data_IF_551426809017
#
_entry.id   IF_551426809017
#
_cell.length_a   1.000
_cell.length_b   1.000
_cell.length_c   1.000
_cell.angle_alpha   90.00
_cell.angle_beta   90.00
_cell.angle_gamma   90.00
#
_symmetry.space_group_name_H-M   'P 1'
#
loop_
_entity.id
_entity.type
_entity.pdbx_description
1 polymer ?
#
# COMPACT_ATOMS: atom_id res chain seq x y z
N UNK A 1 -55.46 -56.35 -36.76
CA UNK A 1 -55.04 -55.76 -35.53
C UNK A 1 -53.42 -55.39 -35.09
N UNK A 2 -53.29 -54.20 -35.58
CA UNK A 2 -51.46 -54.34 -36.03
C UNK A 2 -51.18 -53.27 -34.91
N UNK A 3 -50.38 -53.88 -34.19
CA UNK A 3 -49.86 -53.00 -32.84
C UNK A 3 -48.58 -51.60 -33.14
N UNK A 4 -49.10 -50.62 -32.92
CA UNK A 4 -48.32 -49.06 -33.73
C UNK A 4 -47.41 -49.05 -32.50
N UNK A 5 -46.25 -49.41 -33.00
CA UNK A 5 -44.71 -48.83 -32.64
C UNK A 5 -44.56 -47.49 -32.21
N UNK A 6 -44.50 -47.25 -30.89
CA UNK A 6 -43.82 -45.85 -30.75
C UNK A 6 -42.06 -45.82 -31.05
N UNK A 7 -41.65 -44.93 -31.69
CA UNK A 7 -40.27 -44.52 -31.47
C UNK A 7 -40.08 -43.28 -30.47
N UNK A 8 -39.22 -43.31 -29.69
CA UNK A 8 -38.79 -42.13 -28.72
C UNK A 8 -37.93 -41.03 -29.71
N UNK A 9 -38.47 -39.76 -29.53
CA UNK A 9 -37.93 -38.53 -30.01
C UNK A 9 -36.59 -38.37 -28.92
N UNK A 10 -35.21 -38.47 -29.23
CA UNK A 10 -33.98 -38.08 -28.34
C UNK A 10 -33.82 -36.94 -29.31
N UNK A 11 -33.91 -35.62 -27.90
CA UNK A 11 -33.48 -34.39 -27.66
C UNK A 11 -32.13 -34.73 -27.67
N UNK A 12 -31.51 -34.26 -28.96
CA UNK A 12 -29.90 -33.73 -28.58
C UNK A 12 -30.14 -32.30 -27.69
N UNK A 13 -29.69 -32.24 -26.46
CA UNK A 13 -29.29 -30.80 -26.32
C UNK A 13 -27.83 -30.88 -25.97
N UNK A 14 -27.72 -29.90 -27.14
CA UNK A 14 -26.37 -28.81 -27.37
C UNK A 14 -25.80 -28.19 -26.55
N UNK A 15 -25.31 -28.68 -25.83
CA UNK A 15 -24.37 -27.85 -24.81
C UNK A 15 -22.97 -26.95 -25.41
N UNK A 16 -23.81 -26.02 -25.65
CA UNK A 16 -22.85 -24.64 -25.76
C UNK A 16 -21.36 -24.05 -24.82
N UNK A 17 -20.56 -24.66 -24.52
CA UNK A 17 -19.62 -24.49 -23.39
C UNK A 17 -19.20 -23.43 -24.13
N UNK A 18 -19.01 -22.28 -23.93
CA UNK A 18 -18.62 -21.13 -23.60
C UNK A 18 -16.74 -21.42 -23.24
N UNK A 19 -16.51 -21.90 -24.45
CA UNK A 19 -14.48 -21.50 -23.97
C UNK A 19 -14.43 -19.92 -23.45
N UNK A 20 -14.10 -19.33 -22.33
CA UNK A 20 -13.38 -18.19 -21.84
C UNK A 20 -12.07 -18.26 -22.61
N UNK A 21 -11.99 -17.29 -23.95
CA UNK A 21 -10.98 -17.07 -24.76
C UNK A 21 -10.21 -16.40 -23.45
N UNK A 22 -9.06 -17.34 -22.44
CA UNK A 22 -8.12 -17.15 -22.12
C UNK A 22 -7.09 -16.21 -22.90
N UNK A 23 -6.94 -14.94 -23.20
CA UNK A 23 -6.11 -13.96 -23.78
C UNK A 23 -5.18 -14.47 -23.40
N UNK A 24 -3.69 -15.00 -24.42
CA UNK A 24 -2.48 -15.61 -24.05
C UNK A 24 -1.80 -14.34 -24.08
N UNK A 25 -1.44 -14.44 -22.24
CA UNK A 25 -0.26 -13.29 -21.88
C UNK A 25 0.95 -13.52 -22.80
N UNK A 26 1.33 -12.38 -23.57
CA UNK A 26 2.45 -11.91 -23.79
C UNK A 26 3.48 -12.99 -23.16
N UNK A 27 4.15 -13.65 -23.81
CA UNK A 27 4.84 -14.32 -23.15
C UNK A 27 6.65 -13.23 -22.68
N UNK A 28 6.64 -13.77 -21.55
CA UNK A 28 7.43 -12.67 -20.96
C UNK A 28 9.11 -12.82 -22.03
N UNK A 29 9.79 -12.12 -22.37
CA UNK A 29 11.14 -12.47 -23.39
C UNK A 29 12.15 -12.52 -22.41
N UNK A 30 12.78 -13.85 -22.14
CA UNK A 30 14.15 -14.70 -21.88
C UNK A 30 14.83 -12.94 -20.86
N UNK A 31 15.10 -12.19 -21.98
CA UNK A 31 16.07 -11.16 -21.30
C UNK A 31 15.29 -10.38 -20.20
N UNK A 32 13.85 -10.60 -20.18
CA UNK A 32 13.29 -9.35 -18.81
C UNK A 32 13.43 -10.55 -17.60
N UNK A 33 13.07 -11.55 -18.01
CA UNK A 33 12.93 -12.66 -16.75
C UNK A 33 14.46 -12.93 -16.29
N UNK A 34 15.73 -12.20 -17.00
CA UNK A 34 17.06 -12.31 -16.30
C UNK A 34 17.66 -11.30 -15.77
N UNK A 35 16.50 -10.22 -16.26
CA UNK A 35 16.62 -8.16 -15.15
C UNK A 35 15.71 -8.58 -14.05
N UNK A 36 14.90 -9.37 -14.29
CA UNK A 36 14.15 -9.82 -12.89
C UNK A 36 14.65 -10.59 -12.02
N UNK A 37 15.47 -11.73 -12.23
CA UNK A 37 15.99 -12.47 -11.32
C UNK A 37 17.30 -11.67 -10.70
N UNK A 38 18.17 -11.27 -11.24
CA UNK A 38 19.14 -10.22 -11.40
C UNK A 38 18.51 -9.06 -9.82
N UNK A 39 17.49 -8.74 -10.03
CA UNK A 39 16.40 -7.48 -8.68
C UNK A 39 16.41 -8.63 -8.04
N UNK A 40 16.06 -9.46 -8.13
CA UNK A 40 15.58 -10.50 -7.01
C UNK A 40 17.04 -10.77 -5.90
N UNK A 41 18.32 -11.32 -6.87
CA UNK A 41 19.48 -11.89 -6.24
C UNK A 41 20.05 -10.27 -5.33
N UNK A 42 19.56 -9.34 -6.11
CA UNK A 42 20.63 -8.30 -5.25
C UNK A 42 19.52 -7.59 -4.24
N UNK A 43 18.20 -7.84 -4.08
CA UNK A 43 17.37 -8.06 -3.05
C UNK A 43 17.76 -8.56 -1.73
N UNK A 44 18.04 -9.86 -2.15
CA UNK A 44 18.48 -10.58 -1.37
C UNK A 44 19.55 -10.70 -0.91
N UNK A 45 20.43 -9.51 -1.85
CA UNK A 45 21.93 -9.15 -1.12
C UNK A 45 21.41 -8.00 -0.01
N UNK A 46 20.66 -7.45 0.04
CA UNK A 46 20.24 -6.00 1.20
C UNK A 46 19.61 -6.86 2.41
N UNK A 47 18.98 -8.19 2.16
CA UNK A 47 18.39 -8.89 3.35
C UNK A 47 19.51 -9.42 4.00
N UNK A 48 20.57 -10.31 3.44
CA UNK A 48 21.81 -10.60 3.80
C UNK A 48 22.34 -10.01 4.73
N UNK A 49 22.57 -8.52 4.16
CA UNK A 49 23.48 -7.72 5.14
C UNK A 49 23.08 -7.04 6.05
N UNK A 50 21.56 -7.28 6.36
CA UNK A 50 21.09 -5.78 7.10
C UNK A 50 21.10 -7.03 8.53
N UNK A 51 21.62 -5.63 9.96
CA UNK A 51 21.50 -6.89 10.95
C UNK A 51 20.15 -6.41 11.74
N UNK A 52 19.14 -7.12 11.29
CA UNK A 52 17.92 -7.39 11.84
C UNK A 52 17.03 -8.46 10.83
N UNK A 53 15.57 -8.00 10.70
CA UNK A 53 14.72 -8.85 9.97
C UNK A 53 13.97 -7.71 8.91
N UNK A 54 14.17 -8.13 7.86
CA UNK A 54 13.83 -7.40 6.63
C UNK A 54 12.61 -8.43 6.14
N UNK A 55 11.18 -8.01 5.56
CA UNK A 55 10.16 -8.21 5.14
C UNK A 55 9.81 -7.55 3.71
N UNK A 56 9.09 -7.69 2.57
CA UNK A 56 9.26 -7.08 1.20
C UNK A 56 8.10 -7.58 0.93
N UNK A 57 7.49 -6.87 -0.29
CA UNK A 57 6.77 -7.30 -1.17
C UNK A 57 6.83 -6.31 -2.59
N UNK A 58 6.84 -6.66 -3.76
CA UNK A 58 7.22 -6.04 -4.34
C UNK A 58 6.37 -6.54 -5.74
N UNK A 59 5.71 -5.36 -6.38
CA UNK A 59 4.51 -6.17 -7.25
C UNK A 59 4.32 -5.06 -8.70
N UNK A 60 5.21 -5.73 -9.88
CA UNK A 60 4.46 -5.31 -10.94
C UNK A 60 3.15 -4.98 -11.15
N UNK A 61 2.80 -3.61 -11.49
CA UNK A 61 1.31 -3.39 -12.00
C UNK A 61 0.72 -3.36 -12.87
N UNK A 62 1.86 -4.03 -14.31
CA UNK A 62 1.24 -4.02 -15.41
C UNK A 62 1.44 -5.42 -15.70
N UNK A 63 2.42 -6.21 -15.04
CA UNK A 63 2.67 -7.63 -15.65
C UNK A 63 2.07 -8.60 -14.32
N UNK A 64 2.08 -7.76 -13.44
CA UNK A 64 1.31 -8.68 -11.89
C UNK A 64 2.49 -9.51 -11.47
N UNK A 65 3.51 -9.38 -12.19
CA UNK A 65 4.98 -10.52 -11.82
C UNK A 65 5.39 -9.68 -9.91
N UNK A 66 5.36 -10.58 -8.91
CA UNK A 66 5.57 -10.31 -7.62
C UNK A 66 7.12 -10.93 -7.24
N UNK A 67 7.72 -10.63 -6.12
CA UNK A 67 8.66 -10.86 -4.94
C UNK A 67 8.48 -10.87 -3.92
N UNK A 68 8.91 -11.59 -3.02
CA UNK A 68 8.81 -11.51 -1.39
C UNK A 68 9.85 -11.62 -1.05
N UNK A 69 10.33 -11.26 0.19
CA UNK A 69 11.67 -12.36 1.16
C UNK A 69 10.41 -11.62 2.73
N UNK A 70 10.35 -12.63 3.48
CA UNK A 70 9.49 -12.93 4.54
C UNK A 70 7.97 -11.64 4.03
N UNK A 71 7.44 -12.34 3.25
CA UNK A 71 6.32 -11.48 3.00
C UNK A 71 5.06 -11.28 3.87
N UNK A 72 4.81 -12.53 4.59
CA UNK A 72 3.81 -13.07 5.12
C UNK A 72 3.97 -12.74 6.51
N UNK A 73 5.26 -12.24 7.43
CA UNK A 73 5.71 -12.20 8.75
C UNK A 73 4.94 -11.42 9.19
N UNK A 74 4.62 -11.14 10.42
CA UNK A 74 3.50 -10.01 11.15
C UNK A 74 4.59 -9.07 11.55
N UNK A 75 4.63 -8.25 11.08
CA UNK A 75 5.49 -7.01 11.10
C UNK A 75 4.77 -5.48 12.09
N UNK A 76 5.42 -4.95 12.74
CA UNK A 76 4.83 -3.83 13.57
C UNK A 76 4.76 -2.38 11.96
N UNK A 77 3.45 -2.03 12.64
CA UNK A 77 3.25 -1.04 11.04
C UNK A 77 4.12 0.49 11.69
N UNK A 78 4.52 0.76 12.71
CA UNK A 78 4.39 2.34 12.95
C UNK A 78 3.79 3.08 12.38
N UNK A 79 3.89 4.28 11.85
CA UNK A 79 3.19 5.28 10.93
C UNK A 79 2.61 4.71 9.85
N UNK A 80 3.29 3.77 9.07
CA UNK A 80 2.50 3.34 7.95
C UNK A 80 1.28 2.46 7.86
N UNK A 81 0.99 2.32 9.20
CA UNK A 81 -0.72 1.87 9.25
C UNK A 81 -1.76 2.94 9.01
N UNK A 82 -1.11 4.33 8.55
CA UNK A 82 -2.39 5.45 8.87
C UNK A 82 -2.59 5.73 6.96
N UNK A 83 -1.98 4.68 6.08
CA UNK A 83 -3.01 4.02 5.25
C UNK A 83 -4.09 3.31 5.34
N UNK A 84 -3.99 2.75 6.32
CA UNK A 84 -5.63 1.67 6.45
C UNK A 84 -6.62 2.96 6.96
N UNK A 85 -5.95 3.80 7.76
CA UNK A 85 -6.78 4.94 8.20
C UNK A 85 -6.86 5.70 6.96
N UNK A 86 -6.75 6.24 6.07
CA UNK A 86 -6.98 7.39 5.02
C UNK A 86 -7.79 6.08 4.07
N UNK A 87 -7.43 5.18 3.41
CA UNK A 87 -8.19 4.10 3.06
C UNK A 87 -9.94 4.17 3.83
N UNK A 88 -9.82 4.07 4.89
CA UNK A 88 -11.19 3.65 5.19
C UNK A 88 -12.28 5.31 5.46
N UNK A 89 -11.36 6.10 5.62
CA UNK A 89 -11.62 7.58 5.15
C UNK A 89 -12.61 7.86 4.03
N UNK A 90 -11.43 7.62 3.10
CA UNK A 90 -11.82 7.73 1.70
C UNK A 90 -13.33 6.98 0.94
N UNK A 91 -13.16 5.77 1.90
CA UNK A 91 -14.51 4.54 1.95
C UNK A 91 -15.39 5.37 2.19
N UNK A 92 -15.41 5.65 3.54
CA UNK A 92 -17.03 6.02 3.93
C UNK A 92 -16.93 7.84 3.49
N UNK A 93 -16.13 8.59 2.76
CA UNK A 93 -16.39 9.63 2.05
C UNK A 93 -17.51 9.33 0.55
N UNK A 94 -17.17 8.24 -0.29
CA UNK A 94 -17.85 7.34 -1.19
C UNK A 94 -19.67 6.61 -0.80
N UNK A 95 -19.01 6.68 0.28
CA UNK A 95 -20.49 5.87 0.50
C UNK A 95 -21.49 7.04 1.28
N UNK A 96 -20.91 8.46 1.18
CA UNK A 96 -22.00 9.78 2.13
C UNK A 96 -21.91 9.60 3.18
N UNK A 97 -21.02 8.95 3.81
CA UNK A 97 -21.18 8.85 5.79
C UNK A 97 -20.23 10.49 6.16
N UNK A 98 -19.29 10.70 5.39
CA UNK A 98 -18.47 11.83 5.89
C UNK A 98 -18.31 12.42 4.42
N UNK A 99 -17.75 13.94 4.95
CA UNK A 99 -17.40 14.92 3.56
C UNK A 99 -16.02 15.23 3.84
N UNK A 100 -14.85 14.98 3.07
CA UNK A 100 -13.83 16.12 3.20
C UNK A 100 -13.35 17.11 4.10
N UNK A 101 -14.99 18.08 3.46
CA UNK A 101 -14.95 19.19 4.10
C UNK A 101 -15.38 19.26 5.39
N UNK A 102 -15.77 18.25 6.44
CA UNK A 102 -16.46 17.84 7.58
C UNK A 102 -15.44 19.04 8.39
N UNK A 103 -15.94 20.22 9.56
CA UNK A 103 -15.05 20.53 10.11
C UNK A 103 -14.84 20.17 11.72
N UNK A 104 -13.58 19.77 12.17
CA UNK A 104 -13.71 19.82 13.46
C UNK A 104 -12.30 20.55 14.47
N UNK A 105 -13.21 21.19 15.32
CA UNK A 105 -12.17 22.13 15.93
C UNK A 105 -11.62 21.44 16.92
N UNK A 106 -10.51 21.78 17.14
CA UNK A 106 -9.06 21.48 17.69
C UNK A 106 -9.20 21.62 19.65
N UNK A 107 -9.21 20.32 20.01
CA UNK A 107 -9.57 20.23 21.41
C UNK A 107 -7.78 19.85 22.25
N UNK A 108 -8.06 20.32 23.29
CA UNK A 108 -6.34 20.05 23.92
C UNK A 108 -6.16 18.72 24.30
N UNK A 109 -7.47 17.58 24.39
CA UNK A 109 -7.51 16.24 24.84
C UNK A 109 -7.15 15.42 23.57
N UNK A 110 -7.22 15.97 22.75
CA UNK A 110 -7.09 15.57 21.26
C UNK A 110 -5.52 15.77 20.92
N UNK A 111 -4.80 16.52 21.33
CA UNK A 111 -3.40 16.88 21.30
C UNK A 111 -2.36 15.33 21.99
N UNK A 112 -1.77 14.87 21.22
CA UNK A 112 -0.81 13.96 21.90
C UNK A 112 0.31 14.52 21.41
N UNK A 113 2.15 13.78 21.88
CA UNK A 113 3.50 13.54 21.33
C UNK A 113 3.44 13.20 19.77
N UNK A 114 4.21 13.73 18.84
CA UNK A 114 5.12 13.64 17.78
C UNK A 114 3.49 13.97 16.97
N UNK A 115 3.41 15.29 17.32
CA UNK A 115 2.09 15.67 16.33
C UNK A 115 3.15 17.23 15.99
N UNK A 116 3.58 17.99 15.03
CA UNK A 116 4.38 18.48 14.42
C UNK A 116 3.76 19.74 14.52
N UNK A 117 2.26 19.63 13.95
CA UNK A 117 1.18 20.73 13.38
C UNK A 117 0.69 20.85 14.47
N UNK A 118 -0.15 19.60 14.65
CA UNK A 118 -0.85 20.42 15.77
C UNK A 118 -1.03 20.24 17.06
N UNK A 119 -0.06 20.07 17.19
CA UNK A 119 0.25 20.89 18.97
C UNK A 119 1.08 22.19 18.97
N UNK A 120 1.34 22.52 17.86
CA UNK A 120 1.26 24.16 17.44
C UNK A 120 -0.18 25.05 17.37
N UNK A 121 -1.48 24.96 17.35
CA UNK A 121 -2.28 25.08 17.27
C UNK A 121 -3.38 25.21 18.32
N UNK A 122 -4.08 26.36 18.21
CA UNK A 122 -4.70 26.73 19.44
C UNK A 122 -6.44 26.10 19.64
N UNK A 123 -6.53 25.29 20.82
CA UNK A 123 -7.46 24.81 20.89
C UNK A 123 -8.42 25.73 21.01
N UNK A 124 -10.05 25.01 20.84
CA UNK A 124 -11.20 26.13 20.80
C UNK A 124 -11.27 27.27 19.81
N UNK A 125 -10.83 27.27 18.87
CA UNK A 125 -10.46 27.90 17.83
C UNK A 125 -10.22 27.81 16.40
N UNK A 126 -9.39 26.92 16.45
CA UNK A 126 -8.80 26.55 15.03
C UNK A 126 -9.77 25.35 14.50
N UNK A 127 -10.18 25.68 13.44
CA UNK A 127 -10.97 24.71 13.04
C UNK A 127 -10.09 23.92 11.33
N UNK A 128 -10.18 22.57 11.45
CA UNK A 128 -9.24 21.83 10.08
C UNK A 128 -10.88 21.18 9.26
N UNK A 129 -10.48 21.10 8.33
CA UNK A 129 -11.48 19.76 7.56
C UNK A 129 -11.11 18.67 7.82
N UNK A 130 -11.79 17.32 7.30
CA UNK A 130 -10.95 16.15 6.99
C UNK A 130 -9.73 15.93 6.24
N UNK A 131 -9.90 16.89 5.47
CA UNK A 131 -8.59 16.97 4.46
C UNK A 131 -7.86 17.27 4.60
N UNK A 132 -7.69 18.56 5.80
CA UNK A 132 -6.76 18.84 6.27
C UNK A 132 -6.05 17.88 7.60
N UNK A 133 -6.65 17.42 8.20
CA UNK A 133 -6.66 16.15 8.97
C UNK A 133 -5.82 15.07 8.04
N UNK A 134 -6.45 14.85 6.86
CA UNK A 134 -5.39 13.53 6.28
C UNK A 134 -4.28 13.73 6.04
N UNK A 135 -4.13 15.52 5.27
CA UNK A 135 -2.76 15.95 4.66
C UNK A 135 -1.92 15.68 5.73
N UNK A 136 -2.54 16.26 7.04
CA UNK A 136 -1.05 16.44 8.07
C UNK A 136 -1.10 14.69 8.22
N UNK A 137 -1.80 13.94 8.58
CA UNK A 137 -1.47 12.61 9.16
C UNK A 137 -0.32 12.04 7.93
N UNK A 138 -0.70 12.41 6.69
CA UNK A 138 0.50 11.81 5.47
C UNK A 138 1.74 12.17 5.37
N UNK A 139 1.64 14.11 5.61
CA UNK A 139 3.09 14.77 5.13
C UNK A 139 4.03 14.73 6.51
N UNK A 140 3.27 15.12 7.35
CA UNK A 140 4.36 15.15 8.61
C UNK A 140 3.69 14.14 9.98
N UNK A 141 2.61 13.47 9.15
CA UNK A 141 3.05 11.57 10.26
C UNK A 141 2.26 12.32 11.55
N UNK A 142 1.77 13.32 11.62
CA UNK A 142 0.70 14.28 13.28
C UNK A 142 0.36 13.31 13.88
N UNK A 143 0.23 12.68 14.77
CA UNK A 143 -0.12 11.77 15.41
C UNK A 143 -1.52 12.00 16.24
N UNK A 144 -1.99 13.21 16.41
CA UNK A 144 -3.03 13.91 16.95
C UNK A 144 -4.06 13.79 15.59
N UNK A 145 -3.30 14.54 14.68
CA UNK A 145 -4.21 14.49 13.23
C UNK A 145 -4.83 13.27 13.06
N UNK A 146 -3.95 11.86 12.68
CA UNK A 146 -4.48 10.68 13.25
C UNK A 146 -5.54 10.16 14.11
N UNK A 147 -5.27 10.78 15.30
CA UNK A 147 -6.13 9.82 16.51
C UNK A 147 -7.43 10.75 16.56
N UNK A 148 -7.54 11.86 15.90
CA UNK A 148 -8.77 12.38 15.28
C UNK A 148 -9.64 11.88 13.83
N UNK A 149 -8.60 11.29 12.83
CA UNK A 149 -9.38 10.44 11.93
C UNK A 149 -9.85 9.32 12.37
N UNK A 150 -9.01 8.71 13.23
CA UNK A 150 -9.69 7.29 13.84
C UNK A 150 -10.64 7.11 14.62
N UNK A 151 -10.96 8.22 15.38
CA UNK A 151 -11.90 8.52 15.74
C UNK A 151 -13.14 9.14 15.37
N UNK A 152 -12.83 9.59 14.01
CA UNK A 152 -14.47 9.86 12.97
C UNK A 152 -14.23 8.85 12.20
N UNK A 153 -13.52 8.00 11.70
CA UNK A 153 -13.85 6.81 10.68
C UNK A 153 -14.23 5.39 11.73
N UNK A 154 -13.91 5.09 13.02
CA UNK A 154 -13.76 4.28 13.98
C UNK A 154 -12.73 3.24 13.59
N UNK A 155 -11.85 2.87 14.54
CA UNK A 155 -11.14 1.36 14.70
C UNK A 155 -11.57 0.22 14.01
N UNK A 156 -13.12 -0.14 14.57
CA UNK A 156 -13.91 -1.54 14.02
C UNK A 156 -13.84 -1.17 12.50
N UNK A 157 -14.22 0.10 12.23
CA UNK A 157 -15.04 0.06 10.43
C UNK A 157 -13.37 -0.19 9.85
N UNK A 158 -12.10 0.65 10.43
CA UNK A 158 -10.78 0.07 9.64
C UNK A 158 -10.69 -1.11 9.66
N UNK A 159 -10.73 -1.94 10.68
CA UNK A 159 -10.24 -3.34 10.73
C UNK A 159 -11.39 -3.75 10.15
N UNK A 160 -12.78 -3.83 9.75
CA UNK A 160 -13.97 -4.24 8.99
C UNK A 160 -13.41 -4.08 7.54
N UNK A 161 -13.10 -3.00 7.51
CA UNK A 161 -12.50 -2.77 5.84
C UNK A 161 -11.34 -3.44 5.53
N UNK A 162 -10.87 -3.90 6.23
CA UNK A 162 -9.64 -4.69 5.86
C UNK A 162 -10.03 -6.47 5.81
N UNK A 163 -10.48 -6.70 6.79
CA UNK A 163 -11.72 -8.07 6.55
C UNK A 163 -12.58 -8.05 5.49
N UNK A 164 -13.23 -7.25 5.05
CA UNK A 164 -14.03 -7.34 3.96
C UNK A 164 -12.80 -7.41 2.69
N UNK A 165 -11.51 -7.28 2.73
CA UNK A 165 -11.19 -7.08 1.51
C UNK A 165 -10.07 -8.42 1.80
N UNK A 166 -10.16 -9.24 2.72
CA UNK A 166 -9.21 -10.55 3.12
C UNK A 166 -7.92 -10.38 3.52
N UNK A 167 -7.66 -9.31 4.45
CA UNK A 167 -6.65 -9.36 4.88
C UNK A 167 -7.08 -9.37 6.56
N UNK A 168 -6.35 -10.51 6.60
CA UNK A 168 -6.70 -10.95 8.05
C UNK A 168 -6.19 -10.98 9.27
N UNK A 169 -4.33 -10.63 8.78
CA UNK A 169 -3.56 -10.33 10.07
C UNK A 169 -3.13 -8.74 9.85
N UNK A 170 -3.28 -7.89 9.38
CA UNK A 170 -3.23 -6.54 9.14
C UNK A 170 -4.56 -5.66 10.13
N UNK A 171 -4.03 -5.25 11.27
CA UNK A 171 -4.80 -4.66 12.09
C UNK A 171 -4.42 -3.26 13.03
N UNK A 172 -5.54 -1.99 13.29
CA UNK A 172 -5.18 -1.59 13.66
C UNK A 172 -5.79 -1.72 15.30
N UNK A 173 -5.28 -2.04 16.52
CA UNK A 173 -5.34 -2.29 17.36
C UNK A 173 -4.77 -1.23 18.49
N UNK A 174 -4.53 0.29 18.38
CA UNK A 174 -4.23 1.49 19.16
C UNK A 174 -4.34 2.66 18.59
N UNK A 175 -4.60 3.22 19.14
CA UNK A 175 -4.40 4.83 19.40
C UNK A 175 -2.73 5.32 18.60
N UNK A 176 -2.58 6.12 18.18
CA UNK A 176 -0.96 6.58 18.30
C UNK A 176 -0.72 7.44 19.87
N UNK A 177 0.79 6.85 19.83
CA UNK A 177 1.21 7.26 21.24
C UNK A 177 0.09 6.41 22.69
N UNK A 178 -0.51 5.37 22.31
CA UNK A 178 -0.81 4.93 23.09
C UNK A 178 -0.05 3.39 23.56
N UNK A 179 1.27 4.26 24.70
CA UNK A 179 2.58 3.03 24.88
C UNK A 179 1.99 2.12 25.91
N UNK A 180 0.51 2.57 26.50
CA UNK A 180 0.14 1.33 27.48
C UNK A 180 -0.58 0.04 26.79
N UNK A 181 -1.18 0.21 25.88
CA UNK A 181 -1.65 -0.93 25.01
C UNK A 181 -0.80 -1.25 24.38
N UNK A 182 0.47 -0.67 23.80
CA UNK A 182 1.67 -1.27 23.07
C UNK A 182 2.67 -2.18 23.90
N UNK A 183 2.68 -1.79 25.31
CA UNK A 183 3.19 -2.60 26.27
C UNK A 183 2.09 -3.81 26.36
N UNK A 184 1.20 -3.42 26.29
CA UNK A 184 0.26 -4.76 26.42
C UNK A 184 0.53 -5.93 25.59
N UNK A 185 0.89 -5.83 24.34
CA UNK A 185 1.37 -6.40 22.86
C UNK A 185 -0.05 -6.06 22.02
N UNK A 186 -0.76 -5.13 22.28
CA UNK A 186 -1.73 -4.37 21.34
C UNK A 186 -0.80 -3.57 20.80
N UNK A 187 0.10 -3.73 19.56
CA UNK A 187 0.84 -3.53 18.53
C UNK A 187 -0.14 -3.26 17.39
N UNK A 188 -0.30 -2.03 16.29
CA UNK A 188 -0.63 -1.67 15.02
C UNK A 188 0.27 -2.62 14.35
N UNK A 189 -0.09 -3.88 13.16
CA UNK A 189 0.71 -4.91 12.84
C UNK A 189 0.03 -4.73 11.15
N UNK A 190 1.04 -5.89 10.61
CA UNK A 190 0.52 -6.11 9.08
C UNK A 190 1.50 -6.64 8.87
N UNK A 191 1.14 -7.54 7.46
CA UNK A 191 2.58 -8.03 6.41
C UNK A 191 2.80 -7.63 5.40
N UNK A 192 3.97 -7.37 4.81
CA UNK A 192 4.21 -6.84 3.36
C UNK A 192 3.47 -7.19 2.10
N UNK A 193 3.08 -8.38 2.39
CA UNK A 193 1.80 -8.79 1.40
C UNK A 193 0.33 -8.39 1.57
N UNK A 194 0.05 -8.25 2.58
CA UNK A 194 -1.52 -7.83 3.07
C UNK A 194 -1.36 -6.00 2.50
N UNK A 195 -0.44 -5.26 2.86
CA UNK A 195 0.03 -3.79 2.18
C UNK A 195 -0.39 -3.44 1.30
N UNK A 196 0.69 -4.75 0.09
CA UNK A 196 0.48 -4.93 -1.20
C UNK A 196 -0.63 -4.69 -1.69
N UNK A 197 -1.66 -6.00 -1.10
CA UNK A 197 -2.87 -6.13 -1.82
C UNK A 197 -4.02 -5.09 -1.41
N UNK A 198 -3.43 -4.57 -0.07
CA UNK A 198 -4.38 -3.04 0.16
C UNK A 198 -4.15 -2.19 -1.17
N UNK A 199 -2.84 -1.78 -1.33
CA UNK A 199 -2.56 -1.01 -2.24
C UNK A 199 -3.18 -1.03 -3.79
N UNK A 200 -2.99 -2.31 -4.12
CA UNK A 200 -3.05 -2.71 -5.40
C UNK A 200 -4.71 -2.16 -5.86
N UNK A 201 -5.35 -3.17 -4.63
CA UNK A 201 -7.06 -3.19 -4.69
C UNK A 201 -7.51 -1.45 -4.97
N UNK A 202 -6.64 -0.81 -3.78
CA UNK A 202 -7.00 1.02 -4.43
C UNK A 202 -7.04 1.26 -5.64
N UNK A 203 -5.10 1.07 -5.99
CA UNK A 203 -4.81 1.21 -7.23
C UNK A 203 -5.68 0.73 -8.48
N UNK A 204 -6.23 -0.48 -8.48
CA UNK A 204 -7.32 -1.26 -9.62
C UNK A 204 -8.95 -0.58 -8.87
N UNK A 205 -8.78 0.39 -8.74
CA UNK A 205 -10.22 0.89 -8.19
C UNK A 205 -11.19 -0.19 -7.67
N UNK A 206 -10.72 -1.28 -6.35
CA UNK A 206 -11.77 -2.20 -6.45
C UNK A 206 -12.21 -1.83 -4.97
N UNK A 207 -11.80 -0.85 -4.35
CA UNK A 207 -12.25 -0.58 -2.91
C UNK A 207 -12.94 0.79 -2.80
N UNK A 208 -11.90 1.90 -3.74
CA UNK A 208 -12.56 3.00 -4.34
C UNK A 208 -12.78 3.22 -5.71
N UNK A 209 -13.81 4.19 -6.11
CA UNK A 209 -13.90 4.44 -7.12
C UNK A 209 -13.15 5.33 -8.11
N UNK A 210 -13.00 5.82 -9.46
CA UNK A 210 -11.85 6.45 -9.73
C UNK A 210 -11.32 8.25 -8.99
N UNK A 211 -12.76 8.48 -8.74
CA UNK A 211 -12.53 9.96 -8.31
C UNK A 211 -11.60 10.05 -6.77
N UNK A 212 -12.19 8.89 -5.90
CA UNK A 212 -11.56 8.92 -4.70
C UNK A 212 -10.24 8.20 -4.18
N UNK A 213 -9.98 7.18 -5.71
CA UNK A 213 -8.89 6.80 -5.98
C UNK A 213 -7.45 7.43 -6.24
N UNK A 214 -7.64 8.61 -7.04
CA UNK A 214 -7.35 9.64 -7.32
C UNK A 214 -6.79 10.33 -6.38
N UNK A 215 -7.89 11.02 -6.13
CA UNK A 215 -7.69 12.07 -4.50
C UNK A 215 -6.80 11.14 -3.49
N UNK A 216 -6.87 10.31 -3.21
CA UNK A 216 -6.26 9.33 -2.05
C UNK A 216 -4.68 9.49 -2.55
N UNK A 217 -5.08 8.93 -3.90
CA UNK A 217 -3.07 8.85 -4.38
C UNK A 217 -2.76 9.67 -3.88
N UNK A 218 -3.08 11.01 -4.35
CA UNK A 218 -2.71 12.73 -4.78
C UNK A 218 -2.26 12.85 -2.94
N UNK A 219 -3.32 12.76 -2.01
CA UNK A 219 -3.38 12.91 -0.16
C UNK A 219 -1.82 11.99 -0.21
N UNK A 220 -1.28 10.62 -0.62
CA UNK A 220 -0.78 9.48 -0.25
C UNK A 220 0.53 10.18 -0.67
N UNK A 221 0.78 11.02 -2.00
CA UNK A 221 1.99 11.48 -2.74
C UNK A 221 2.24 13.09 -2.10
N UNK A 222 1.96 12.97 -0.92
CA UNK A 222 2.27 14.49 -0.28
C UNK A 222 3.82 14.48 0.20
N UNK A 223 4.83 15.62 -0.64
CA UNK A 223 5.86 15.86 -0.43
C UNK A 223 6.20 15.16 1.59
N UNK A 224 7.13 14.48 1.82
CA UNK A 224 7.22 14.11 3.10
C UNK A 224 8.73 13.42 3.02
N UNK A 225 9.19 13.29 4.62
CA UNK A 225 10.54 12.48 4.62
C UNK A 225 10.63 11.29 4.51
N UNK A 226 11.17 10.48 3.72
CA UNK A 226 11.00 8.99 3.67
C UNK A 226 12.09 8.40 2.97
N UNK A 227 12.64 7.13 3.61
CA UNK A 227 13.72 6.63 3.62
C UNK A 227 13.50 5.96 1.56
N UNK A 228 12.50 5.56 1.34
CA UNK A 228 11.68 5.25 0.11
C UNK A 228 12.17 6.40 -0.47
N UNK A 229 11.29 7.30 -0.50
CA UNK A 229 11.58 8.83 -1.08
C UNK A 229 13.32 9.19 -1.52
N UNK A 230 14.12 9.06 -0.82
CA UNK A 230 15.72 9.28 -0.75
C UNK A 230 16.61 8.64 -1.65
N UNK A 231 15.59 6.95 -1.83
CA UNK A 231 16.04 6.39 -2.97
C UNK A 231 15.53 6.38 -4.46
N UNK A 232 15.13 7.29 -4.52
CA UNK A 232 14.62 7.35 -5.87
C UNK A 232 14.65 8.39 -6.36
N UNK A 233 14.89 8.86 -7.69
CA UNK A 233 15.17 10.56 -8.25
C UNK A 233 14.41 11.49 -8.01
N UNK A 234 14.65 12.81 -7.81
CA UNK A 234 14.29 13.72 -7.84
C UNK A 234 12.95 14.21 -8.22
N UNK A 235 12.84 13.38 -9.55
CA UNK A 235 11.49 14.10 -10.37
C UNK A 235 10.65 12.63 -10.34
N UNK A 236 10.63 11.43 -9.41
CA UNK A 236 9.87 10.49 -9.34
C UNK A 236 8.87 10.63 -8.16
N UNK A 237 8.05 10.02 -8.30
CA UNK A 237 6.42 10.11 -7.60
C UNK A 237 6.12 8.91 -7.18
N UNK A 238 5.87 8.74 -5.65
CA UNK A 238 5.66 7.52 -4.78
C UNK A 238 4.91 8.26 -4.13
N UNK A 239 3.39 7.47 -4.40
CA UNK A 239 1.96 7.59 -3.22
C UNK A 239 2.29 6.59 -1.67
N UNK A 240 3.02 6.81 -1.10
CA UNK A 240 3.52 6.30 0.15
C UNK A 240 3.37 6.90 1.49
N UNK A 241 3.52 5.63 2.67
CA UNK A 241 3.40 6.25 3.92
C UNK A 241 4.67 5.43 4.80
N UNK A 242 6.01 6.38 5.10
CA UNK A 242 6.88 5.93 6.16
C UNK A 242 6.51 5.34 7.25
N UNK A 243 6.96 4.90 8.11
CA UNK A 243 6.61 4.39 9.58
C UNK A 243 7.92 3.86 10.22
N UNK A 244 7.64 4.66 11.73
CA UNK A 244 9.08 4.27 12.41
C UNK A 244 8.73 4.47 14.05
N UNK A 245 9.83 3.46 14.26
CA UNK A 245 9.22 2.85 15.83
C UNK A 245 11.01 2.64 16.45
N UNK A 246 11.07 2.37 17.45
CA UNK A 246 12.35 1.86 18.61
C UNK A 246 12.76 0.85 17.64
N UNK A 247 13.81 0.40 17.05
CA UNK A 247 14.14 -0.72 16.64
C UNK A 247 13.62 -1.62 14.91
N UNK A 248 12.91 -0.72 14.83
CA UNK A 248 11.98 -0.19 13.46
C UNK A 248 11.61 0.58 12.46
N UNK A 249 11.40 0.22 10.80
CA UNK A 249 11.98 1.53 9.96
C UNK A 249 10.75 0.27 8.80
N UNK A 250 10.15 0.63 8.01
CA UNK A 250 8.69 1.02 7.76
C UNK A 250 8.65 1.77 6.44
N UNK A 251 8.48 1.60 5.58
CA UNK A 251 7.50 1.93 3.63
C UNK A 251 7.11 1.57 3.19
N UNK A 252 6.21 2.01 3.12
CA UNK A 252 5.20 1.12 1.80
C UNK A 252 4.68 2.36 0.85
N UNK A 253 4.46 1.45 0.08
CA UNK A 253 3.53 2.64 -1.52
C UNK A 253 3.54 2.00 -2.65
N UNK A 254 3.08 2.85 -3.61
CA UNK A 254 3.10 3.02 -5.16
C UNK A 254 4.29 3.88 -5.72
N UNK A 255 4.88 3.42 -5.91
CA UNK A 255 5.74 4.34 -7.15
C UNK A 255 5.71 4.16 -8.88
N UNK A 256 5.21 5.56 -9.23
CA UNK A 256 4.67 5.91 -10.34
C UNK A 256 5.61 6.07 -11.30
N UNK A 257 6.38 4.46 -11.77
CA UNK A 257 7.29 4.75 -13.33
C UNK A 257 6.32 4.75 -14.49
N UNK A 258 6.91 5.74 -15.13
CA UNK A 258 5.90 5.59 -16.71
C UNK A 258 6.16 4.53 -17.23
N UNK A 259 4.95 3.68 -17.49
CA UNK A 259 4.19 2.37 -18.30
C UNK A 259 4.72 1.12 -17.40
N UNK A 260 5.15 1.76 -16.19
CA UNK A 260 5.63 0.57 -15.26
C UNK A 260 5.63 0.77 -13.82
N UNK A 261 4.42 1.28 -13.49
CA UNK A 261 3.93 1.41 -11.74
C UNK A 261 3.84 0.46 -11.34
N UNK A 262 4.92 0.16 -9.84
CA UNK A 262 4.54 -0.71 -9.05
C UNK A 262 4.33 -0.50 -7.69
N UNK A 263 3.91 -1.28 -6.63
CA UNK A 263 3.68 -1.52 -5.39
C UNK A 263 5.65 -1.76 -4.85
N UNK A 264 5.77 -1.29 -3.59
CA UNK A 264 6.91 -1.43 -2.84
C UNK A 264 6.27 -1.63 -1.33
N UNK A 265 6.25 -2.57 -0.59
CA UNK A 265 6.48 -2.64 1.17
C UNK A 265 7.41 -3.07 1.42
N UNK A 266 8.15 -2.52 2.27
CA UNK A 266 9.75 -2.49 2.93
C UNK A 266 9.34 -2.38 4.57
N UNK A 267 9.53 -3.69 5.29
CA UNK A 267 9.28 -3.00 6.42
C UNK A 267 10.70 -3.96 7.30
N UNK A 268 10.56 -3.77 8.45
CA UNK A 268 11.82 -4.08 9.01
C UNK A 268 11.71 -4.13 10.45
N UNK A 269 12.49 -4.76 11.33
CA UNK A 269 12.32 -5.25 12.76
C UNK A 269 13.36 -5.76 13.27
N UNK A 270 13.51 -5.79 15.04
CA UNK A 270 15.04 -5.98 14.98
C UNK A 270 16.16 -5.58 15.03
N UNK A 271 16.07 -3.84 14.49
CA UNK A 271 16.98 -3.56 14.04
C UNK A 271 17.85 -3.18 15.10
N UNK A 272 19.48 -3.74 15.30
CA UNK A 272 20.14 -2.80 16.28
C UNK A 272 20.81 -1.33 15.57
N UNK A 273 20.78 -0.79 14.92
CA UNK A 273 20.79 0.47 14.20
C UNK A 273 19.73 0.54 13.39
N UNK A 274 18.86 1.48 13.59
CA UNK A 274 17.51 2.13 12.85
C UNK A 274 18.48 2.77 11.60
N UNK A 275 19.44 3.51 11.00
CA UNK A 275 20.00 3.89 10.28
C UNK A 275 20.45 2.95 9.13
N UNK A 276 20.63 1.50 9.40
CA UNK A 276 20.58 -0.08 8.63
C UNK A 276 19.69 0.01 7.83
N UNK A 277 17.95 -0.14 8.70
CA UNK A 277 16.87 -0.41 8.06
C UNK A 277 16.63 1.08 6.73
N UNK A 278 16.76 2.29 7.52
CA UNK A 278 17.08 3.41 6.25
C UNK A 278 17.57 3.32 5.26
N UNK A 279 18.58 2.71 5.49
CA UNK A 279 19.64 2.45 4.12
C UNK A 279 19.18 1.59 3.84
N UNK A 280 19.07 0.12 4.19
CA UNK A 280 18.11 -0.72 3.39
C UNK A 280 16.94 -0.51 2.46
N UNK A 281 16.19 -0.03 3.03
CA UNK A 281 14.74 0.94 2.24
C UNK A 281 15.26 2.12 0.83
N UNK A 282 16.12 2.42 1.22
CA UNK A 282 16.54 3.59 0.38
C UNK A 282 17.55 2.49 -1.00
N UNK A 283 18.20 1.81 -0.62
CA UNK A 283 18.76 0.64 -1.66
C UNK A 283 17.93 0.04 -2.34
N UNK A 284 16.92 -0.43 -1.86
CA UNK A 284 15.67 -1.43 -1.89
C UNK A 284 14.97 -0.55 -3.21
N UNK A 285 14.67 0.72 -2.84
CA UNK A 285 14.25 1.60 -3.43
C UNK A 285 14.80 1.98 -5.02
N UNK A 286 16.14 2.09 -4.62
CA UNK A 286 16.85 2.30 -6.04
C UNK A 286 16.93 1.08 -6.49
N UNK A 287 16.99 0.34 -5.92
CA UNK A 287 17.32 -1.29 -7.13
C UNK A 287 16.41 -1.67 -8.08
N UNK A 288 15.02 -1.37 -7.40
CA UNK A 288 13.31 -1.50 -7.79
C UNK A 288 13.24 -0.23 -8.37
N UNK A 289 13.43 1.29 -8.79
CA UNK A 289 12.82 1.70 -9.70
C UNK A 289 14.04 1.63 -11.12
N UNK A 290 15.11 1.45 -10.36
CA UNK A 290 16.06 1.33 -12.00
C UNK A 290 15.81 0.06 -12.61
N UNK A 291 14.91 -0.82 -12.15
CA UNK A 291 14.46 -2.06 -12.78
C UNK A 291 13.25 -1.34 -13.56
N UNK A 292 12.27 -1.06 -13.24
CA UNK A 292 11.02 -0.51 -13.25
C UNK A 292 11.08 0.16 -14.42
N UNK A 293 11.86 1.60 -14.17
CA UNK A 293 12.40 2.61 -15.29
C UNK A 293 12.94 2.17 -16.66
N UNK A 294 13.72 0.99 -16.30
CA UNK A 294 14.81 0.36 -17.50
C UNK A 294 13.50 -0.12 -18.14
N UNK A 295 12.75 -1.32 -17.54
CA UNK A 295 11.90 -1.72 -17.97
C UNK A 295 10.53 -1.32 -19.32
N UNK A 296 10.23 -0.22 -18.09
CA UNK A 296 8.89 0.90 -18.66
C UNK A 296 9.52 1.56 -19.80
N UNK A 297 11.02 2.06 -19.92
CA UNK A 297 11.20 2.46 -21.34
C UNK A 297 11.99 2.31 -22.46
N UNK A 298 12.00 0.72 -22.30
CA UNK A 298 12.65 -0.31 -23.16
C UNK A 298 11.41 -0.90 -24.05
N UNK A 299 11.62 -1.01 -25.38
CA UNK A 299 10.99 -1.86 -26.15
C UNK A 299 11.19 -3.68 -25.80
N UNK A 300 10.07 -4.41 -26.77
CA UNK A 300 9.92 -5.79 -26.66
C UNK A 300 11.81 -6.37 -26.77
N UNK A 301 12.15 -5.90 -27.66
CA UNK A 301 14.12 -5.92 -27.62
C UNK A 301 14.59 -5.74 -26.78
N UNK A 302 14.18 -5.02 -25.64
CA UNK A 302 15.39 -4.54 -25.13
C UNK A 302 15.95 -3.28 -25.16
N UNK A 303 15.87 -2.61 -26.44
CA UNK A 303 16.08 -1.15 -26.58
C UNK A 303 15.51 0.19 -26.53
N UNK A 304 15.76 0.67 -25.85
CA UNK A 304 15.40 2.11 -25.61
C UNK A 304 15.11 3.33 -26.71
N UNK A 305 14.57 3.90 -27.21
CA UNK A 305 14.06 4.42 -28.46
C UNK A 305 13.72 6.03 -27.39
N UNK A 306 14.65 6.63 -27.18
CA UNK A 306 13.86 7.85 -27.23
C UNK A 306 13.32 8.82 -28.29
N UNK A 307 11.71 9.31 -27.92
CA UNK A 307 11.17 10.27 -28.56
C UNK A 307 11.67 11.28 -29.49
N UNK A 308 11.87 11.52 -30.55
CA UNK A 308 12.74 12.40 -30.89
C UNK A 308 11.64 13.97 -30.41
#
# INVERSE_FOLDING_TARGET
MVPKILLPLVCAACALTAAAQCCPEKPQTVKRQVLWQKLQEELHGVDHQLDGVLALAVKDLTSGEEFFINADEIMPQASSIKITVLAELYRQVQQGKLKLTDEYIVRSEDLVPGSDIMLGLTPGVTRLTLRDLATMMVAVSDNSATNVLISRVGMDNVNAMLESQGLHVTRLRRKMMDLKAASEGRENVATPREMMTLLETIHRGKLLNKEMTEDFLKVLSTHKESSMLQGLPDDAVAANKPGELEAVRNDSGIVMVKNRPYILCVMTAYLKDERDGSAAIRKIAALTYSYFDRVGRASEYGRVVSPK
#
